data_IF_072975661994
#
_entry.id   IF_072975661994
#
_cell.length_a   1.000
_cell.length_b   1.000
_cell.length_c   1.000
_cell.angle_alpha   90.00
_cell.angle_beta   90.00
_cell.angle_gamma   90.00
#
_symmetry.space_group_name_H-M   'P 1'
#
loop_
_entity.id
_entity.type
_entity.pdbx_description
1 polymer ?
#
# COMPACT_ATOMS: atom_id res chain seq x y z
N UNK A 1 -11.59 23.40 -36.56
CA UNK A 1 -11.09 22.07 -36.55
C UNK A 1 -10.93 21.39 -35.14
N UNK A 2 -11.74 20.60 -34.72
CA UNK A 2 -11.76 19.97 -33.69
C UNK A 2 -10.79 18.39 -33.63
N UNK A 3 -9.92 18.25 -33.08
CA UNK A 3 -9.42 17.36 -32.98
C UNK A 3 -10.02 16.06 -32.50
N UNK A 4 -10.38 15.20 -33.17
CA UNK A 4 -10.92 13.38 -32.42
C UNK A 4 -10.25 13.26 -31.74
N UNK A 5 -9.99 12.44 -30.78
CA UNK A 5 -9.02 11.65 -29.84
C UNK A 5 -9.57 10.44 -30.30
N UNK A 6 -8.55 9.93 -30.78
CA UNK A 6 -8.65 8.35 -31.08
C UNK A 6 -8.26 7.53 -29.84
N UNK A 7 -8.69 6.68 -29.00
CA UNK A 7 -8.20 5.60 -28.43
C UNK A 7 -7.69 4.89 -29.33
N UNK A 8 -6.59 4.39 -29.37
CA UNK A 8 -5.58 3.48 -29.93
C UNK A 8 -5.89 2.23 -29.49
N UNK A 9 -6.26 1.98 -28.12
CA UNK A 9 -6.34 0.66 -27.21
C UNK A 9 -6.70 0.89 -26.11
N UNK A 10 -7.65 0.22 -25.44
CA UNK A 10 -7.88 0.08 -23.72
C UNK A 10 -7.00 -1.14 -23.43
N UNK A 11 -6.05 -1.32 -22.63
CA UNK A 11 -5.43 -1.81 -22.12
C UNK A 11 -6.19 -2.24 -20.58
N UNK A 12 -6.91 -3.08 -20.59
CA UNK A 12 -6.89 -3.57 -18.70
C UNK A 12 -5.84 -4.06 -18.21
N UNK A 13 -4.98 -2.85 -17.58
CA UNK A 13 -3.67 -3.40 -16.91
C UNK A 13 -4.37 -3.65 -15.45
N UNK A 14 -4.15 -4.72 -14.94
CA UNK A 14 -4.57 -5.54 -13.77
C UNK A 14 -3.25 -4.48 -12.44
N UNK A 15 -4.13 -4.27 -11.99
CA UNK A 15 -3.75 -2.94 -10.64
C UNK A 15 -2.80 -3.90 -9.64
N UNK A 16 -1.33 -4.01 -9.90
CA UNK A 16 -0.66 -4.60 -9.23
C UNK A 16 -0.31 -3.71 -7.69
N UNK A 17 -0.19 -4.97 -6.38
CA UNK A 17 -0.11 -4.38 -5.12
C UNK A 17 0.79 -3.32 -4.78
N UNK A 18 2.04 -3.37 -5.47
CA UNK A 18 3.47 -2.43 -5.89
C UNK A 18 2.89 -1.38 -6.14
N UNK A 19 2.38 -1.15 -7.36
CA UNK A 19 1.33 0.51 -7.70
C UNK A 19 0.68 0.94 -6.34
N UNK A 20 -0.14 0.54 -5.98
CA UNK A 20 -1.14 0.40 -4.58
C UNK A 20 -0.39 1.01 -3.40
N UNK A 21 0.92 0.35 -3.35
CA UNK A 21 1.69 0.45 -2.18
C UNK A 21 2.35 1.95 -2.17
N UNK A 22 2.67 2.42 -3.62
CA UNK A 22 3.46 3.18 -3.82
C UNK A 22 2.53 4.47 -3.84
N UNK A 23 1.36 4.57 -4.09
CA UNK A 23 0.48 5.16 -4.36
C UNK A 23 0.20 5.92 -3.06
N UNK A 24 0.33 4.86 -2.17
CA UNK A 24 -0.27 5.27 -0.62
C UNK A 24 1.23 5.82 0.15
N UNK A 25 2.14 5.27 -0.71
CA UNK A 25 3.80 5.95 0.58
C UNK A 25 3.76 7.47 0.34
N UNK A 26 3.10 7.73 -1.00
CA UNK A 26 3.63 9.34 -1.24
C UNK A 26 2.26 9.86 -0.46
N UNK A 27 1.03 9.56 -0.03
CA UNK A 27 -0.11 10.01 0.82
C UNK A 27 -0.92 9.14 1.62
N UNK A 28 0.01 8.66 2.86
CA UNK A 28 -0.63 8.45 3.35
C UNK A 28 -1.53 8.63 4.71
N UNK A 29 -1.35 10.10 4.70
CA UNK A 29 -2.78 11.29 5.15
C UNK A 29 -4.27 10.33 4.29
N UNK A 30 -3.83 9.88 3.56
CA UNK A 30 -5.25 9.51 2.62
C UNK A 30 -6.07 8.48 3.88
N UNK A 31 -5.35 8.05 4.65
CA UNK A 31 -5.80 6.83 5.07
C UNK A 31 -6.09 6.78 6.70
N UNK A 32 -5.19 7.99 7.01
CA UNK A 32 -5.33 8.75 8.36
C UNK A 32 -4.54 9.78 8.90
N UNK A 33 -5.44 10.95 9.15
CA UNK A 33 -5.08 12.59 9.09
C UNK A 33 -3.32 12.47 10.28
N UNK A 34 -2.16 12.81 10.03
CA UNK A 34 -1.21 12.83 10.40
C UNK A 34 -0.25 11.51 10.72
N UNK A 35 -0.60 10.34 9.85
CA UNK A 35 0.10 9.05 9.53
C UNK A 35 1.57 9.45 8.25
N UNK A 36 2.34 9.34 9.23
CA UNK A 36 3.99 9.71 8.25
C UNK A 36 4.52 8.32 7.90
N UNK A 37 5.07 8.65 6.59
CA UNK A 37 6.06 7.02 6.11
C UNK A 37 7.17 7.36 6.64
N UNK A 38 7.57 6.01 6.96
CA UNK A 38 8.86 5.53 7.34
C UNK A 38 9.80 4.75 6.57
N UNK A 39 9.34 3.92 6.17
CA UNK A 39 10.01 2.77 4.90
C UNK A 39 9.24 1.98 4.58
N UNK A 40 9.52 1.28 3.01
CA UNK A 40 8.50 0.70 2.01
C UNK A 40 9.76 -1.02 2.44
N UNK A 41 8.93 -2.19 2.15
CA UNK A 41 9.49 -3.01 1.82
C UNK A 41 10.53 -3.33 3.35
N UNK A 42 10.42 -3.48 4.45
CA UNK A 42 10.99 -3.60 5.99
C UNK A 42 11.36 -5.12 5.81
N UNK A 43 12.28 -5.25 6.00
CA UNK A 43 12.49 -6.64 6.40
C UNK A 43 13.31 -6.81 7.67
N UNK A 44 11.77 -7.96 8.40
CA UNK A 44 12.11 -7.90 9.84
C UNK A 44 12.38 -9.10 10.25
N UNK A 45 12.84 -10.36 9.23
CA UNK A 45 13.51 -11.40 10.01
C UNK A 45 12.09 -12.49 9.54
N UNK A 46 11.19 -12.46 10.10
CA UNK A 46 9.88 -12.92 10.13
C UNK A 46 8.97 -12.88 8.83
N UNK A 47 8.99 -11.98 8.09
CA UNK A 47 8.80 -11.51 6.83
C UNK A 47 9.79 -10.27 6.48
N UNK A 48 8.27 -9.52 5.35
CA UNK A 48 8.77 -8.37 4.86
C UNK A 48 6.96 -7.71 5.20
N UNK A 49 7.54 -6.12 5.75
CA UNK A 49 6.34 -5.55 6.03
C UNK A 49 6.68 -4.22 4.62
N UNK A 50 5.13 -4.43 3.86
CA UNK A 50 5.03 -3.57 2.92
C UNK A 50 5.35 -2.09 3.20
N UNK A 51 4.61 -1.39 4.19
CA UNK A 51 4.98 0.18 4.75
C UNK A 51 5.39 -0.09 6.44
N UNK A 52 6.01 0.87 6.30
CA UNK A 52 6.19 0.98 8.25
C UNK A 52 5.68 2.45 7.75
N UNK A 53 5.25 2.73 8.93
CA UNK A 53 4.57 4.33 9.29
C UNK A 53 4.21 4.33 10.50
N UNK A 54 4.64 5.93 10.91
CA UNK A 54 3.96 6.45 12.37
C UNK A 54 3.03 7.08 12.49
N UNK A 55 1.40 7.06 13.25
CA UNK A 55 0.90 7.94 13.66
C UNK A 55 1.02 9.07 14.06
N UNK A 56 -0.18 10.00 14.68
CA UNK A 56 0.05 11.22 14.64
C UNK A 56 0.78 11.31 16.47
N UNK A 57 0.59 10.13 17.33
CA UNK A 57 1.19 10.00 18.67
C UNK A 57 2.29 9.30 18.29
N UNK A 58 2.93 8.80 17.16
CA UNK A 58 4.34 8.44 17.22
C UNK A 58 4.50 6.71 17.72
N UNK A 59 3.06 6.22 17.11
CA UNK A 59 3.33 5.05 17.75
C UNK A 59 3.39 4.07 16.18
N UNK A 60 4.07 3.24 16.24
CA UNK A 60 4.66 2.50 14.97
C UNK A 60 3.40 1.51 13.74
N UNK A 61 3.19 2.10 12.69
CA UNK A 61 2.01 1.40 11.74
C UNK A 61 2.41 0.02 10.77
N UNK A 62 1.91 -1.00 11.01
CA UNK A 62 2.24 -1.55 10.03
C UNK A 62 1.12 -1.59 9.03
N UNK A 63 1.35 -1.22 7.48
CA UNK A 63 0.47 -1.45 6.64
C UNK A 63 0.69 -2.86 6.07
N UNK A 64 -0.23 -3.30 5.42
CA UNK A 64 -0.10 -4.51 4.24
C UNK A 64 -1.24 -4.69 3.58
N UNK A 65 -0.70 -4.15 2.05
CA UNK A 65 -1.53 -4.03 0.28
C UNK A 65 -2.24 -5.47 0.24
N UNK A 66 -3.52 -4.99 0.16
CA UNK A 66 -3.88 -6.43 -1.22
C UNK A 66 -5.07 -5.51 -2.01
N UNK A 67 -4.52 -6.27 -3.63
CA UNK A 67 -5.42 -5.57 -4.39
C UNK A 67 -6.95 -6.21 -4.59
N UNK A 68 -6.82 -7.44 -4.35
CA UNK A 68 -7.54 -8.30 -4.42
C UNK A 68 -8.23 -8.07 -2.48
N UNK A 69 -9.42 -8.93 -2.71
CA UNK A 69 -10.16 -8.87 -1.00
C UNK A 69 -9.21 -9.64 -0.18
N UNK A 70 -9.02 -9.06 0.94
CA UNK A 70 -7.80 -9.19 1.82
C UNK A 70 -8.41 -10.49 2.91
N UNK A 71 -7.98 -11.54 3.14
CA UNK A 71 -8.22 -12.60 3.70
C UNK A 71 -7.70 -12.84 5.03
N UNK A 72 -8.17 -14.22 5.29
CA UNK A 72 -7.30 -14.70 6.86
C UNK A 72 -5.92 -15.35 6.54
N UNK A 73 -5.57 -15.25 5.68
CA UNK A 73 -3.91 -14.93 5.57
C UNK A 73 -3.06 -13.75 5.51
N UNK A 74 -3.65 -12.83 5.12
CA UNK A 74 -3.62 -11.52 5.07
C UNK A 74 -3.07 -10.82 6.12
N UNK A 75 -4.69 -11.25 7.46
CA UNK A 75 -4.29 -11.06 8.76
C UNK A 75 -3.41 -11.69 9.84
N UNK A 76 -3.69 -12.99 9.03
CA UNK A 76 -1.59 -13.46 10.02
C UNK A 76 -0.81 -12.58 9.56
N UNK A 77 -0.40 -12.84 8.37
CA UNK A 77 0.36 -12.16 7.98
C UNK A 77 0.86 -11.30 9.00
N UNK A 78 0.24 -9.93 9.09
CA UNK A 78 -0.09 -8.61 9.79
C UNK A 78 0.31 -9.55 11.08
N UNK A 79 -0.39 -9.86 11.96
CA UNK A 79 -0.45 -10.60 13.37
C UNK A 79 0.95 -11.14 13.44
N UNK A 80 1.59 -11.57 12.73
CA UNK A 80 3.12 -12.17 12.74
C UNK A 80 4.11 -11.19 12.55
N UNK A 81 3.97 -9.97 12.32
CA UNK A 81 5.01 -8.94 12.13
C UNK A 81 4.85 -7.87 13.33
N UNK A 82 3.33 -8.22 14.12
CA UNK A 82 3.44 -7.60 15.63
C UNK A 82 4.46 -8.73 17.16
N UNK A 83 4.71 -9.77 16.34
CA UNK A 83 4.77 -11.01 17.51
C UNK A 83 6.50 -10.86 17.46
#
# INVERSE_FOLDING_TARGET
MVTELEVLKVVEKDLVEKDVQRAFDENLEAIEEGLRFVWSQVNIGVGVIDTLAVDRNNVPVIIEYKVDKADIYSLVQVLKYYS
#
